data_IF_412098534875
#
_entry.id   IF_412098534875
#
_cell.length_a   1.000
_cell.length_b   1.000
_cell.length_c   1.000
_cell.angle_alpha   90.00
_cell.angle_beta   90.00
_cell.angle_gamma   90.00
#
_symmetry.space_group_name_H-M   'P 1'
#
loop_
_entity.id
_entity.type
_entity.pdbx_description
1 polymer ?
#
# COMPACT_ATOMS: atom_id res chain seq x y z
N UNK A 1 -7.59 -15.41 -16.76
CA UNK A 1 -9.22 -15.40 -15.60
C UNK A 1 -8.51 -14.95 -14.54
N UNK A 2 -7.50 -15.48 -13.45
CA UNK A 2 -6.92 -15.01 -12.36
C UNK A 2 -5.83 -14.39 -12.68
N UNK A 3 -6.20 -12.91 -13.15
CA UNK A 3 -5.09 -11.70 -13.01
C UNK A 3 -4.79 -11.32 -11.48
N UNK A 4 -5.40 -11.68 -10.75
CA UNK A 4 -5.11 -10.77 -9.21
C UNK A 4 -5.78 -12.06 -8.22
N UNK A 5 -4.66 -13.52 -7.96
CA UNK A 5 -4.93 -14.58 -7.28
C UNK A 5 -4.77 -14.09 -5.62
N UNK A 6 -4.34 -13.03 -5.14
CA UNK A 6 -4.61 -12.62 -3.73
C UNK A 6 -6.00 -11.82 -3.41
N UNK A 7 -6.41 -11.72 -4.60
CA UNK A 7 -8.17 -11.40 -4.52
C UNK A 7 -8.89 -12.53 -3.36
N UNK A 8 -8.88 -13.47 -4.53
CA UNK A 8 -9.43 -14.80 -4.81
C UNK A 8 -8.81 -15.18 -3.23
N UNK A 9 -7.86 -15.27 -2.78
CA UNK A 9 -7.45 -16.44 -1.58
C UNK A 9 -7.58 -15.14 -0.30
N UNK A 10 -8.02 -14.49 -0.16
CA UNK A 10 -8.43 -13.12 0.80
C UNK A 10 -9.97 -13.11 0.77
N UNK A 11 -10.59 -13.76 -0.43
CA UNK A 11 -12.17 -13.63 -0.34
C UNK A 11 -12.49 -15.31 0.35
N UNK A 12 -11.38 -15.96 0.08
CA UNK A 12 -11.18 -17.78 0.63
C UNK A 12 -11.18 -17.53 2.03
N UNK A 13 -10.05 -16.83 2.43
CA UNK A 13 -9.80 -16.73 3.96
C UNK A 13 -10.71 -16.29 4.92
N UNK A 14 -11.11 -15.06 4.31
CA UNK A 14 -12.39 -13.95 5.00
C UNK A 14 -13.16 -15.53 6.08
N UNK A 15 -14.25 -16.41 5.34
CA UNK A 15 -14.90 -16.85 6.63
C UNK A 15 -13.95 -18.09 7.64
N UNK A 16 -12.72 -17.86 7.32
CA UNK A 16 -12.16 -18.99 8.60
C UNK A 16 -12.43 -18.14 10.30
N UNK A 17 -11.82 -16.77 10.03
CA UNK A 17 -11.98 -16.14 11.60
C UNK A 17 -13.02 -16.09 12.13
N UNK A 18 -13.90 -15.70 10.82
CA UNK A 18 -15.63 -15.38 11.46
C UNK A 18 -16.44 -16.83 12.35
N UNK A 19 -15.62 -18.05 11.48
CA UNK A 19 -16.06 -19.38 11.56
C UNK A 19 -15.71 -19.97 13.21
N UNK A 20 -14.29 -18.99 13.53
CA UNK A 20 -13.68 -19.55 14.02
C UNK A 20 -13.10 -20.82 13.92
N UNK A 21 -13.11 -21.46 12.58
CA UNK A 21 -12.29 -22.42 12.44
C UNK A 21 -10.31 -21.81 12.50
N UNK A 22 -9.41 -22.38 12.79
CA UNK A 22 -8.30 -22.61 12.50
C UNK A 22 -7.96 -23.59 11.57
N UNK A 23 -7.21 -23.22 10.90
CA UNK A 23 -6.62 -24.14 9.59
C UNK A 23 -5.59 -24.82 10.48
N UNK A 24 -5.21 -26.50 9.82
CA UNK A 24 -4.42 -26.97 10.59
C UNK A 24 -3.09 -26.32 10.56
N UNK A 25 -1.85 -26.52 11.50
CA UNK A 25 -0.23 -25.71 11.26
C UNK A 25 0.11 -26.54 10.04
N UNK A 26 0.14 -27.36 9.57
CA UNK A 26 1.06 -28.08 8.15
C UNK A 26 0.80 -27.19 7.19
N UNK A 27 -0.35 -26.75 6.80
CA UNK A 27 -0.79 -25.73 6.19
C UNK A 27 -0.05 -24.39 6.25
N UNK A 28 -0.64 -23.78 6.87
CA UNK A 28 -0.43 -22.67 7.87
C UNK A 28 1.04 -22.20 8.02
N UNK A 29 1.90 -23.58 8.18
CA UNK A 29 3.34 -22.73 8.27
C UNK A 29 4.05 -22.86 6.94
N UNK A 30 4.05 -23.48 5.91
CA UNK A 30 4.59 -22.94 4.79
C UNK A 30 3.54 -21.97 4.05
N UNK A 31 2.83 -21.90 4.09
CA UNK A 31 1.75 -20.83 3.31
C UNK A 31 2.42 -19.10 4.05
N UNK A 32 2.60 -19.37 5.20
CA UNK A 32 3.56 -18.28 5.82
C UNK A 32 5.04 -17.58 5.67
N UNK A 33 5.54 -19.14 5.64
CA UNK A 33 7.03 -18.59 5.16
C UNK A 33 6.75 -17.91 3.57
N UNK A 34 5.87 -18.61 2.83
CA UNK A 34 5.69 -18.48 1.08
C UNK A 34 5.36 -16.88 1.48
N UNK A 35 4.43 -16.37 2.04
CA UNK A 35 3.57 -15.06 2.62
C UNK A 35 4.95 -13.95 3.08
N UNK A 36 6.21 -14.46 4.06
CA UNK A 36 7.08 -13.72 4.73
C UNK A 36 7.97 -13.47 3.53
N UNK A 37 8.11 -14.50 2.15
CA UNK A 37 9.00 -14.47 1.79
C UNK A 37 8.85 -13.60 0.33
N UNK A 38 7.35 -13.00 0.22
CA UNK A 38 7.04 -12.48 -0.55
C UNK A 38 7.19 -11.03 -0.68
N UNK A 39 7.43 -9.93 0.69
CA UNK A 39 8.03 -8.80 0.87
C UNK A 39 9.27 -8.65 0.09
N UNK A 40 10.04 -9.11 0.60
CA UNK A 40 11.36 -9.15 0.07
C UNK A 40 11.53 -9.46 -0.94
N UNK A 41 10.96 -10.51 -2.37
CA UNK A 41 10.96 -10.94 -3.55
C UNK A 41 10.56 -9.23 -4.21
N UNK A 42 9.35 -8.87 -3.60
CA UNK A 42 8.92 -7.36 -4.08
C UNK A 42 9.16 -6.40 -4.37
N UNK A 43 10.47 -6.20 -2.56
CA UNK A 43 11.67 -5.54 -3.16
C UNK A 43 12.62 -5.30 -4.03
N UNK A 44 13.13 -6.54 -4.02
CA UNK A 44 13.97 -7.00 -4.98
C UNK A 44 13.56 -6.20 -6.95
N UNK A 45 11.99 -6.84 -6.64
CA UNK A 45 11.61 -6.74 -7.81
C UNK A 45 11.21 -5.23 -8.17
N UNK A 46 11.22 -4.57 -7.59
CA UNK A 46 10.82 -2.97 -7.30
C UNK A 46 12.36 -2.33 -7.75
N UNK A 47 13.04 -3.26 -6.89
CA UNK A 47 14.69 -2.61 -7.14
C UNK A 47 15.23 -2.84 -8.81
N UNK A 48 14.80 -4.04 -9.18
CA UNK A 48 15.39 -4.24 -10.56
C UNK A 48 14.83 -3.59 -11.76
N UNK A 49 13.58 -2.45 -11.35
CA UNK A 49 12.23 -1.87 -11.90
C UNK A 49 12.89 -0.69 -11.66
N UNK A 50 13.73 -0.17 -10.41
CA UNK A 50 13.84 1.24 -10.33
C UNK A 50 15.01 2.14 -11.15
N UNK A 51 14.36 2.35 -12.26
CA UNK A 51 15.26 3.38 -13.19
C UNK A 51 14.66 4.93 -13.11
N UNK A 52 15.82 5.46 -12.30
CA UNK A 52 15.13 7.20 -12.04
C UNK A 52 15.35 7.58 -13.55
N UNK A 53 14.48 7.89 -14.26
CA UNK A 53 14.54 8.56 -15.91
C UNK A 53 13.85 9.82 -15.08
N UNK A 54 14.76 10.79 -14.77
CA UNK A 54 14.37 12.11 -14.73
C UNK A 54 13.21 12.73 -15.88
N UNK A 55 12.64 11.96 -16.33
CA UNK A 55 11.88 12.70 -17.99
C UNK A 55 10.79 13.51 -16.88
N UNK A 56 10.21 14.89 -17.68
CA UNK A 56 9.48 15.66 -17.23
C UNK A 56 8.15 15.48 -17.01
N UNK A 57 7.68 14.14 -17.78
CA UNK A 57 6.68 13.92 -17.96
C UNK A 57 6.20 12.45 -17.03
N UNK A 58 6.97 11.72 -16.57
CA UNK A 58 7.33 11.15 -15.38
C UNK A 58 7.15 11.88 -14.10
N UNK A 59 8.08 13.10 -14.46
CA UNK A 59 7.82 13.62 -12.58
C UNK A 59 6.59 14.18 -12.53
N UNK A 60 5.86 14.97 -13.62
CA UNK A 60 4.65 15.54 -13.34
C UNK A 60 3.65 14.38 -12.71
N UNK A 61 3.17 13.26 -13.43
CA UNK A 61 2.56 12.38 -12.95
C UNK A 61 2.87 11.71 -11.78
N UNK A 62 4.48 11.29 -11.20
CA UNK A 62 4.85 11.20 -10.02
C UNK A 62 4.56 12.16 -9.01
N UNK A 63 4.52 13.63 -8.96
CA UNK A 63 3.92 14.06 -8.04
C UNK A 63 2.46 14.60 -8.37
N UNK A 64 2.03 14.26 -9.08
CA UNK A 64 0.15 13.99 -9.02
C UNK A 64 -0.13 12.68 -7.96
N UNK A 65 0.38 12.08 -8.51
CA UNK A 65 0.45 10.73 -7.74
C UNK A 65 0.58 10.64 -6.15
N UNK A 66 1.75 12.08 -6.01
CA UNK A 66 2.20 11.45 -4.51
C UNK A 66 1.29 13.14 -3.76
N UNK A 67 1.10 13.73 -4.51
CA UNK A 67 0.48 15.07 -3.90
C UNK A 67 -0.83 14.04 -3.58
N UNK A 68 -1.62 13.26 -4.15
CA UNK A 68 -3.24 12.91 -4.18
C UNK A 68 -3.10 12.00 -3.10
N UNK A 69 -1.85 11.21 -3.06
CA UNK A 69 -1.84 9.96 -1.89
C UNK A 69 -1.14 10.21 -0.66
N UNK A 70 -0.54 11.19 -0.56
CA UNK A 70 0.14 12.05 0.57
C UNK A 70 -0.63 13.62 1.57
N UNK A 71 -1.50 13.98 1.02
CA UNK A 71 -2.15 15.35 0.98
C UNK A 71 -3.54 15.46 1.09
N UNK A 72 -3.96 14.68 -0.07
CA UNK A 72 -5.46 14.62 -0.72
C UNK A 72 -6.17 13.78 -0.01
N UNK A 73 -5.52 12.13 0.24
CA UNK A 73 -6.12 11.47 0.88
C UNK A 73 -6.00 11.51 2.56
N UNK A 74 -5.25 11.71 3.39
CA UNK A 74 -5.24 11.96 4.85
C UNK A 74 -6.14 13.48 5.12
N UNK A 75 -6.16 14.33 4.00
CA UNK A 75 -7.45 15.50 4.42
C UNK A 75 -8.67 15.10 3.96
N UNK A 76 -8.99 14.05 3.21
CA UNK A 76 -10.63 13.39 3.11
C UNK A 76 -10.63 12.84 4.47
N UNK A 77 -9.46 11.88 4.90
CA UNK A 77 -9.76 10.94 5.64
C UNK A 77 -10.11 11.54 7.05
N UNK A 78 -9.21 13.19 7.59
CA UNK A 78 -9.63 13.69 8.60
C UNK A 78 -10.96 13.99 8.34
N UNK A 79 -11.23 14.49 7.12
CA UNK A 79 -12.97 15.43 6.97
C UNK A 79 -14.01 14.50 7.40
N UNK A 80 -13.73 12.87 6.96
CA UNK A 80 -14.58 12.24 7.48
C UNK A 80 -14.99 11.63 8.75
N UNK A 81 -13.49 11.54 9.20
CA UNK A 81 -13.20 11.38 10.80
C UNK A 81 -14.08 11.78 11.51
N UNK A 82 -14.01 13.06 11.05
CA UNK A 82 -15.03 14.69 11.55
C UNK A 82 -16.07 14.52 11.87
N UNK A 83 -16.67 14.43 9.84
CA UNK A 83 -18.26 14.27 9.59
C UNK A 83 -18.92 12.98 10.81
N UNK A 84 -18.17 11.69 10.68
CA UNK A 84 -18.74 10.68 11.12
C UNK A 84 -18.56 10.69 12.67
N UNK A 85 -18.24 11.75 13.40
CA UNK A 85 -17.69 11.67 14.72
C UNK A 85 -16.83 10.50 15.49
N UNK A 86 -15.94 10.09 14.66
CA UNK A 86 -14.84 9.03 15.08
C UNK A 86 -14.43 9.82 16.30
N UNK A 87 -13.84 8.27 17.48
CA UNK A 87 -12.91 8.82 18.31
C UNK A 87 -11.74 9.24 17.89
N UNK A 88 -11.06 10.24 18.98
CA UNK A 88 -9.56 10.52 18.81
C UNK A 88 -8.73 9.49 18.34
N UNK A 89 -8.13 8.50 18.88
CA UNK A 89 -7.91 7.05 18.89
C UNK A 89 -8.05 6.76 17.75
N UNK A 90 -9.40 5.98 17.20
CA UNK A 90 -9.70 5.54 15.78
C UNK A 90 -9.75 6.92 14.84
N UNK A 91 -9.77 8.14 15.18
CA UNK A 91 -9.84 8.89 13.58
C UNK A 91 -8.68 9.37 13.47
N UNK A 92 -7.24 9.00 14.64
CA UNK A 92 -5.73 9.15 14.51
C UNK A 92 -5.12 7.82 13.73
N UNK A 93 -5.24 6.69 13.95
CA UNK A 93 -5.19 5.78 12.79
C UNK A 93 -5.82 5.49 11.55
N UNK A 94 -7.25 6.14 11.60
CA UNK A 94 -7.90 6.24 10.33
C UNK A 94 -6.94 6.75 8.92
N UNK A 95 -6.99 8.26 9.47
CA UNK A 95 -5.86 9.18 8.97
C UNK A 95 -4.48 9.02 8.72
N UNK A 96 -3.30 8.22 9.75
CA UNK A 96 -2.60 7.82 9.37
C UNK A 96 -2.74 6.55 8.45
N UNK A 97 -3.39 5.68 8.46
CA UNK A 97 -3.40 4.88 7.50
C UNK A 97 -3.80 5.03 6.22
N UNK A 98 -4.50 6.11 6.10
CA UNK A 98 -4.65 6.86 4.65
C UNK A 98 -4.00 7.80 3.99
N UNK A 99 -3.03 7.96 4.90
CA UNK A 99 -1.59 8.48 4.53
C UNK A 99 -0.58 7.60 4.45
N UNK A 100 -0.89 6.22 4.73
CA UNK A 100 0.46 5.43 3.90
C UNK A 100 1.00 5.24 2.87
N UNK A 101 2.07 5.14 2.26
CA UNK A 101 2.61 5.33 0.68
C UNK A 101 1.96 3.71 -0.11
N UNK A 102 2.12 4.71 -1.02
CA UNK A 102 1.26 3.69 -2.47
C UNK A 102 2.05 1.88 -1.90
N UNK A 103 1.24 0.57 -1.93
CA UNK A 103 2.17 -0.50 -1.85
C UNK A 103 2.61 -0.98 -2.87
N UNK A 104 3.84 -1.95 -2.48
CA UNK A 104 4.60 -2.10 -3.64
C UNK A 104 4.17 -3.03 -4.26
N UNK A 105 3.37 -3.91 -3.96
CA UNK A 105 2.15 -4.85 -4.78
C UNK A 105 1.68 -4.28 -6.21
N UNK A 106 1.74 -3.58 -6.48
CA UNK A 106 1.13 -2.36 -7.38
C UNK A 106 2.19 -2.62 -8.56
N UNK A 107 3.19 -3.10 -8.69
CA UNK A 107 4.28 -3.02 -9.13
C UNK A 107 4.18 -4.67 -10.61
N UNK A 108 3.30 -5.68 -9.49
CA UNK A 108 3.49 -7.48 -9.57
C UNK A 108 2.15 -6.92 -11.13
N UNK A 109 0.77 -5.44 -10.27
CA UNK A 109 -0.29 -5.70 -10.96
C UNK A 109 0.33 -4.61 -12.08
N UNK A 110 1.35 -3.99 -12.44
CA UNK A 110 0.96 -3.16 -13.76
C UNK A 110 2.09 -3.87 -14.50
N UNK A 111 2.99 -5.07 -14.38
CA UNK A 111 3.36 -5.89 -15.15
C UNK A 111 2.40 -7.28 -15.67
N UNK A 112 1.75 -7.08 -14.90
CA UNK A 112 0.28 -8.14 -15.18
C UNK A 112 -0.75 -7.45 -16.51
N UNK A 113 -0.94 -6.16 -15.93
CA UNK A 113 -1.72 -5.58 -16.75
C UNK A 113 -0.98 -4.83 -18.32
N UNK A 114 0.33 -4.89 -18.64
CA UNK A 114 1.21 -4.09 -19.07
C UNK A 114 0.81 -2.24 -18.84
N UNK A 115 0.93 -2.01 -17.53
CA UNK A 115 1.46 -0.44 -17.12
C UNK A 115 2.64 0.06 -16.71
N UNK A 116 2.53 1.27 -17.17
CA UNK A 116 4.05 2.01 -16.85
C UNK A 116 4.39 1.58 -15.78
N UNK A 117 5.63 0.19 -15.91
CA UNK A 117 5.88 -0.49 -14.54
C UNK A 117 7.42 0.17 -14.02
N UNK A 118 8.08 1.21 -14.79
CA UNK A 118 9.09 2.09 -14.53
C UNK A 118 8.65 3.40 -13.37
N UNK A 119 7.78 4.14 -14.42
CA UNK A 119 7.09 4.88 -13.77
C UNK A 119 6.36 4.77 -11.79
N UNK A 120 5.97 3.62 -12.01
CA UNK A 120 5.41 3.00 -10.91
C UNK A 120 6.44 2.40 -9.75
N UNK A 121 7.02 2.29 -10.78
CA UNK A 121 8.62 2.11 -9.52
C UNK A 121 8.96 3.07 -8.80
N UNK A 122 9.16 4.21 -9.61
CA UNK A 122 9.36 5.30 -9.20
C UNK A 122 8.34 6.26 -8.14
N UNK A 123 7.05 6.01 -8.58
CA UNK A 123 6.15 6.55 -7.66
C UNK A 123 6.28 6.17 -6.16
N UNK A 124 6.47 4.58 -6.25
CA UNK A 124 6.47 3.79 -4.85
C UNK A 124 7.76 4.22 -4.48
N UNK A 125 8.98 3.87 -4.95
CA UNK A 125 9.80 4.27 -3.82
C UNK A 125 10.25 5.81 -3.45
N UNK A 126 9.80 7.02 -4.80
CA UNK A 126 9.15 8.21 -4.26
C UNK A 126 8.43 8.58 -2.85
N UNK A 127 6.88 7.82 -2.71
CA UNK A 127 5.92 7.65 -1.95
C UNK A 127 6.57 7.45 -0.64
N UNK A 128 7.48 6.11 -0.73
CA UNK A 128 8.24 5.37 0.27
C UNK A 128 9.18 6.22 1.26
N UNK A 129 10.34 7.15 0.38
CA UNK A 129 11.13 7.85 1.17
C UNK A 129 10.53 9.33 1.83
N UNK A 130 9.60 10.31 0.67
CA UNK A 130 8.62 11.10 1.27
C UNK A 130 7.37 10.98 2.19
N UNK A 131 7.47 9.44 2.31
CA UNK A 131 6.37 9.27 3.62
C UNK A 131 7.71 8.99 5.32
N UNK A 132 8.26 9.04 5.11
CA UNK A 132 9.33 9.10 6.02
C UNK A 132 9.13 10.63 6.49
N UNK A 133 8.75 11.66 6.06
CA UNK A 133 9.34 13.34 6.13
C UNK A 133 7.76 13.50 6.32
N UNK A 134 6.59 12.84 5.68
CA UNK A 134 5.30 13.74 5.98
C UNK A 134 4.66 12.22 6.97
N UNK A 135 5.04 11.16 7.58
CA UNK A 135 4.41 10.79 8.69
C UNK A 135 4.81 11.60 10.06
N UNK A 136 6.38 11.55 9.84
CA UNK A 136 6.79 11.97 10.62
C UNK A 136 6.64 13.84 11.49
N UNK A 137 5.46 14.28 10.15
CA UNK A 137 5.00 15.72 10.69
C UNK A 137 3.28 15.10 10.99
N UNK A 138 2.91 14.36 10.37
CA UNK A 138 1.40 14.10 10.19
C UNK A 138 0.96 13.72 11.70
N UNK A 139 1.68 11.89 12.47
CA UNK A 139 1.59 11.73 13.46
C UNK A 139 1.39 12.76 14.79
N UNK A 140 2.26 13.21 15.05
CA UNK A 140 2.43 14.35 16.20
C UNK A 140 1.07 15.78 15.81
N UNK A 141 0.45 15.71 14.54
CA UNK A 141 -0.79 16.88 14.64
C UNK A 141 -1.94 16.08 14.94
N UNK A 142 -1.85 14.57 14.75
CA UNK A 142 -3.40 13.91 14.79
C UNK A 142 -3.69 13.12 16.31
N UNK A 143 -2.57 13.07 17.30
CA UNK A 143 -2.42 12.82 18.31
C UNK A 143 -2.23 13.43 19.47
#
# INVERSE_FOLDING_TARGET
VLRVPALYAAAFALPFPLLGVTPPDWLLRPVALLGQAAIPLLLLILGSQLKLHLRREHLRVSAGALATRLLLSPAIAAGLAWAFGFRAETAAVFVVQSAMPTAVFTIVLSLEFGADTDLLAGIVAYATLLSVVTLSVLIPLVN
#
